data_IF_226951420882
#
_entry.id   IF_226951420882
#
_cell.length_a   1.000
_cell.length_b   1.000
_cell.length_c   1.000
_cell.angle_alpha   90.00
_cell.angle_beta   90.00
_cell.angle_gamma   90.00
#
_symmetry.space_group_name_H-M   'P 1'
#
loop_
_entity.id
_entity.type
_entity.pdbx_description
1 polymer ?
#
# COMPACT_ATOMS: atom_id res chain seq x y z
N UNK A 1 4.42 -16.89 -19.33
CA UNK A 1 5.15 -17.12 -19.60
C UNK A 1 6.30 -17.05 -18.65
N UNK A 2 6.43 -18.27 -17.74
CA UNK A 2 6.85 -18.60 -16.58
C UNK A 2 8.33 -18.62 -16.38
N UNK A 3 9.32 -17.78 -16.63
CA UNK A 3 10.51 -18.15 -16.04
C UNK A 3 11.17 -18.84 -15.15
N UNK A 4 11.00 -20.21 -15.20
CA UNK A 4 11.30 -20.99 -13.95
C UNK A 4 12.86 -21.34 -13.91
N UNK A 5 13.50 -21.01 -13.78
CA UNK A 5 15.19 -21.40 -13.91
C UNK A 5 16.61 -20.37 -12.86
N UNK A 6 15.95 -20.85 -11.10
CA UNK A 6 16.40 -20.21 -9.95
C UNK A 6 16.91 -21.74 -9.40
N UNK A 7 18.49 -22.23 -9.50
CA UNK A 7 18.84 -23.53 -8.89
C UNK A 7 18.60 -23.58 -7.64
N UNK A 8 17.86 -25.22 -7.32
CA UNK A 8 17.21 -24.87 -6.19
C UNK A 8 18.64 -25.49 -5.20
N UNK A 9 19.06 -24.73 -4.10
CA UNK A 9 19.86 -25.02 -3.20
C UNK A 9 20.16 -24.06 -2.33
N UNK A 10 20.80 -23.43 -2.88
CA UNK A 10 21.69 -21.97 -1.55
C UNK A 10 21.20 -20.63 -2.20
N UNK A 11 19.86 -20.02 -2.54
CA UNK A 11 19.81 -18.96 -3.09
C UNK A 11 18.17 -18.67 -2.63
N UNK A 12 18.19 -19.07 -0.99
CA UNK A 12 16.52 -18.77 -0.38
C UNK A 12 16.19 -17.45 -0.42
N UNK A 13 17.80 -16.06 -0.73
CA UNK A 13 17.53 -14.65 -0.43
C UNK A 13 16.95 -14.40 -1.32
N UNK A 14 16.87 -14.55 -2.98
CA UNK A 14 16.41 -13.89 -3.97
C UNK A 14 14.95 -14.32 -4.25
N UNK A 15 14.11 -14.54 -3.60
CA UNK A 15 12.84 -14.34 -3.19
C UNK A 15 12.02 -13.42 -2.88
N UNK A 16 13.14 -12.65 -2.09
CA UNK A 16 12.73 -11.44 -0.58
C UNK A 16 12.53 -10.33 -1.45
N UNK A 17 13.15 -9.63 -2.61
CA UNK A 17 13.03 -8.46 -3.66
C UNK A 17 12.04 -8.07 -3.36
N UNK A 18 11.12 -9.18 -4.32
CA UNK A 18 9.78 -8.92 -4.60
C UNK A 18 8.83 -8.71 -3.58
N UNK A 19 8.53 -9.58 -2.65
CA UNK A 19 7.70 -9.53 -1.66
C UNK A 19 8.14 -8.14 -0.69
N UNK A 20 9.36 -7.80 -0.51
CA UNK A 20 9.75 -6.34 0.25
C UNK A 20 8.70 -5.33 -0.58
N UNK A 21 9.38 -5.00 -1.88
CA UNK A 21 9.07 -3.84 -2.73
C UNK A 21 7.33 -4.11 -2.83
N UNK A 22 6.65 -5.18 -2.79
CA UNK A 22 4.91 -5.12 -2.40
C UNK A 22 4.67 -4.49 -1.25
N UNK A 23 5.43 -4.85 0.23
CA UNK A 23 5.09 -3.89 1.27
C UNK A 23 5.79 -2.84 1.25
N UNK A 24 7.06 -2.11 0.86
CA UNK A 24 7.60 -1.19 0.81
C UNK A 24 7.70 -0.52 -0.85
N UNK A 25 7.32 0.51 -0.41
CA UNK A 25 7.04 1.32 -2.40
C UNK A 25 8.86 1.88 -2.29
N UNK A 26 9.76 1.63 -2.22
CA UNK A 26 10.91 1.80 -2.17
C UNK A 26 11.92 2.37 -3.33
N UNK A 27 12.64 3.23 -3.39
CA UNK A 27 13.80 3.54 -5.01
C UNK A 27 14.75 2.30 -4.93
N UNK A 28 15.49 2.13 -6.28
CA UNK A 28 16.73 1.24 -6.37
C UNK A 28 17.74 0.71 -4.98
N UNK A 29 18.27 2.36 -5.10
CA UNK A 29 19.50 2.66 -4.42
C UNK A 29 19.00 2.16 -2.90
N UNK A 30 17.70 2.42 -2.65
CA UNK A 30 17.42 2.16 -1.45
C UNK A 30 16.75 0.22 -0.72
N UNK A 31 16.59 -0.06 -1.61
CA UNK A 31 16.34 -1.29 -1.61
C UNK A 31 17.76 -1.98 -1.72
N UNK A 32 18.67 -1.58 -2.49
CA UNK A 32 20.17 -2.10 -2.50
C UNK A 32 20.86 -2.41 -1.79
N UNK A 33 20.46 -1.01 -0.93
CA UNK A 33 20.95 -0.86 0.18
C UNK A 33 20.86 -2.20 1.32
N UNK A 34 19.71 -2.04 1.18
CA UNK A 34 18.90 -3.18 2.54
C UNK A 34 19.60 -4.35 2.15
N UNK A 35 19.27 -4.70 1.05
CA UNK A 35 19.89 -6.18 0.17
C UNK A 35 21.34 -6.06 0.64
N UNK A 36 21.97 -5.03 0.40
CA UNK A 36 23.56 -5.09 0.42
C UNK A 36 24.11 -5.09 2.01
N UNK A 37 23.44 -4.95 3.00
CA UNK A 37 23.38 -4.63 4.45
C UNK A 37 23.08 -6.43 4.03
N UNK A 38 22.33 -6.97 3.86
CA UNK A 38 21.86 -8.18 4.60
C UNK A 38 23.22 -9.15 3.72
N UNK A 39 23.52 -9.27 2.57
CA UNK A 39 24.76 -9.95 2.13
C UNK A 39 26.34 -9.28 3.27
N UNK A 40 26.32 -8.38 3.52
CA UNK A 40 27.37 -8.07 4.49
C UNK A 40 27.09 -9.05 5.59
N UNK A 41 26.21 -8.67 6.12
CA UNK A 41 25.95 -9.58 7.83
C UNK A 41 25.54 -11.18 7.60
N UNK A 42 26.30 -11.60 6.16
CA UNK A 42 26.22 -12.71 6.00
C UNK A 42 27.56 -13.65 6.18
N UNK A 43 28.11 -14.28 6.90
CA UNK A 43 29.24 -14.43 7.19
C UNK A 43 30.27 -15.47 6.30
N UNK A 44 30.70 -14.38 5.50
CA UNK A 44 31.60 -15.50 3.99
C UNK A 44 32.78 -15.58 4.86
N UNK A 45 33.72 -16.58 3.93
CA UNK A 45 34.82 -17.03 4.55
C UNK A 45 35.64 -15.47 4.03
N UNK A 46 37.05 -15.03 4.25
CA UNK A 46 37.77 -14.17 3.59
C UNK A 46 38.10 -14.51 2.23
N UNK A 47 37.97 -13.41 1.40
CA UNK A 47 37.97 -13.95 -0.15
C UNK A 47 36.91 -15.23 -0.86
N UNK A 48 36.01 -15.12 0.10
CA UNK A 48 34.97 -16.28 -0.54
C UNK A 48 34.50 -15.71 -1.97
N UNK A 49 34.76 -16.16 -2.93
CA UNK A 49 33.70 -15.91 -4.49
C UNK A 49 31.87 -16.29 -3.98
N UNK A 50 31.83 -16.61 -3.22
CA UNK A 50 30.15 -16.25 -2.96
C UNK A 50 29.53 -15.10 -2.94
N UNK A 51 30.48 -14.47 -2.07
CA UNK A 51 30.30 -12.82 -1.81
C UNK A 51 29.91 -12.13 -2.99
N UNK A 52 30.78 -12.17 -3.55
CA UNK A 52 30.70 -11.71 -5.52
C UNK A 52 29.78 -11.69 -5.86
N UNK A 53 29.91 -13.42 -6.23
CA UNK A 53 28.42 -13.83 -6.73
C UNK A 53 27.11 -13.54 -6.07
N UNK A 54 27.32 -13.26 -5.24
CA UNK A 54 25.68 -12.40 -4.15
C UNK A 54 25.49 -11.18 -4.51
N UNK A 55 26.60 -10.42 -4.73
CA UNK A 55 26.60 -8.83 -5.22
C UNK A 55 26.47 -9.10 -6.78
N UNK A 56 26.74 -9.73 -7.74
CA UNK A 56 26.08 -9.78 -9.05
C UNK A 56 25.42 -10.30 -9.22
N UNK A 57 24.40 -10.97 -8.67
CA UNK A 57 23.31 -11.77 -8.50
C UNK A 57 22.05 -10.58 -8.10
N UNK A 58 22.81 -9.73 -7.15
CA UNK A 58 21.50 -8.63 -6.53
C UNK A 58 21.79 -7.86 -7.58
N UNK A 59 22.77 -7.19 -8.37
CA UNK A 59 22.90 -6.44 -9.36
C UNK A 59 21.41 -6.72 -10.13
N UNK A 60 22.08 -8.05 -11.24
CA UNK A 60 20.69 -8.59 -11.83
C UNK A 60 19.45 -8.36 -11.54
N UNK A 61 18.86 -8.84 -10.39
CA UNK A 61 17.63 -8.39 -9.69
C UNK A 61 17.35 -7.56 -9.80
N UNK A 62 18.11 -6.35 -9.68
CA UNK A 62 17.85 -4.62 -9.50
C UNK A 62 17.79 -4.12 -10.99
N UNK A 63 18.08 -5.02 -11.58
CA UNK A 63 18.25 -4.85 -12.92
C UNK A 63 16.94 -5.19 -13.88
N UNK A 64 16.56 -6.50 -13.82
CA UNK A 64 15.00 -6.83 -13.59
C UNK A 64 14.03 -5.90 -13.55
N UNK A 65 14.46 -5.84 -12.44
CA UNK A 65 13.12 -5.08 -11.26
C UNK A 65 12.95 -3.62 -12.05
N UNK A 66 13.83 -3.01 -12.46
CA UNK A 66 13.60 -1.82 -13.14
C UNK A 66 13.74 -1.45 -14.26
N UNK A 67 13.77 -2.89 -15.16
CA UNK A 67 13.33 -2.97 -16.36
C UNK A 67 11.87 -3.27 -16.30
N UNK A 68 11.15 -3.94 -15.11
CA UNK A 68 9.97 -4.14 -15.17
C UNK A 68 8.96 -2.64 -14.49
N UNK A 69 10.24 -1.42 -14.04
CA UNK A 69 9.54 -0.43 -13.95
C UNK A 69 9.14 -0.58 -12.46
N UNK A 70 9.33 -1.35 -11.67
CA UNK A 70 9.16 -1.52 -10.10
C UNK A 70 9.45 -0.47 -9.57
N UNK A 71 10.27 0.50 -9.85
CA UNK A 71 10.78 1.67 -9.30
C UNK A 71 10.27 3.06 -9.23
N UNK A 72 9.37 3.00 -10.29
CA UNK A 72 8.96 3.90 -11.03
C UNK A 72 8.10 4.76 -10.07
N UNK A 73 8.28 6.15 -10.35
CA UNK A 73 6.97 6.96 -9.46
C UNK A 73 5.97 6.90 -8.86
N UNK A 74 4.81 6.48 -10.20
CA UNK A 74 3.64 5.93 -10.44
C UNK A 74 3.66 4.52 -9.96
N UNK A 75 4.24 3.73 -9.53
CA UNK A 75 3.88 2.48 -8.81
C UNK A 75 4.08 3.11 -7.80
N UNK A 76 5.24 3.44 -6.92
CA UNK A 76 5.05 3.71 -5.28
C UNK A 76 4.14 4.93 -5.31
N UNK A 77 3.60 5.63 -6.01
CA UNK A 77 2.64 6.59 -5.28
C UNK A 77 1.44 5.88 -5.57
N UNK A 78 1.12 5.06 -6.50
CA UNK A 78 -0.09 3.78 -6.21
C UNK A 78 -0.34 2.80 -5.15
N UNK A 79 0.58 2.31 -4.66
CA UNK A 79 1.01 1.70 -3.53
C UNK A 79 0.95 2.81 -2.14
N UNK A 80 1.32 3.62 -2.34
CA UNK A 80 0.88 4.68 -0.78
C UNK A 80 -0.55 4.60 -1.03
N UNK A 81 -0.87 5.42 -2.13
CA UNK A 81 -2.75 5.69 -2.56
C UNK A 81 -3.32 4.83 -1.64
N UNK A 82 -2.84 3.29 -2.14
CA UNK A 82 -4.10 2.42 -1.98
C UNK A 82 -3.97 2.04 -0.04
N UNK A 83 -2.78 2.12 0.23
CA UNK A 83 -2.26 1.61 1.17
C UNK A 83 -3.09 2.50 2.50
N UNK A 84 -2.93 3.78 1.97
CA UNK A 84 -4.18 5.03 2.47
C UNK A 84 -5.29 4.68 3.02
N UNK A 85 -6.22 4.22 1.40
CA UNK A 85 -7.29 3.96 1.01
C UNK A 85 -7.66 2.57 2.15
N UNK A 86 -6.72 1.64 2.03
CA UNK A 86 -6.77 0.24 2.79
C UNK A 86 -6.87 0.75 4.38
N UNK A 87 -6.28 2.09 4.62
CA UNK A 87 -6.61 2.63 5.96
C UNK A 87 -7.85 3.15 6.45
N UNK A 88 -8.70 3.13 5.43
CA UNK A 88 -9.54 4.19 5.57
C UNK A 88 -9.74 5.19 5.61
N UNK A 89 -9.21 5.71 4.57
CA UNK A 89 -8.80 7.45 4.01
C UNK A 89 -9.56 7.55 2.66
N UNK A 90 -10.46 8.66 2.78
CA UNK A 90 -11.21 8.63 1.04
C UNK A 90 -9.63 8.96 0.31
N UNK A 91 -10.12 8.78 -0.99
CA UNK A 91 -9.33 9.00 -2.28
C UNK A 91 -8.82 10.60 -2.43
N UNK A 92 -9.41 11.28 -1.81
CA UNK A 92 -9.36 12.92 -1.68
C UNK A 92 -7.86 13.04 -0.74
N UNK A 93 -8.16 12.60 0.56
CA UNK A 93 -7.30 12.57 1.72
C UNK A 93 -5.74 11.97 1.22
N UNK A 94 -6.03 10.89 0.73
CA UNK A 94 -4.77 10.05 -0.30
C UNK A 94 -3.95 11.11 -1.09
N UNK A 95 -4.81 11.45 -2.16
CA UNK A 95 -4.13 12.91 -2.97
C UNK A 95 -3.36 13.78 -2.46
N UNK A 96 -4.32 14.51 -0.85
CA UNK A 96 -4.04 15.20 -0.22
C UNK A 96 -2.16 14.88 0.45
N UNK A 97 -2.55 13.69 0.91
CA UNK A 97 -1.68 13.23 1.33
C UNK A 97 0.22 12.99 0.61
N UNK A 98 -0.29 12.53 -0.30
CA UNK A 98 0.89 12.48 -1.65
C UNK A 98 1.49 14.01 -1.85
N UNK A 99 0.30 14.77 -2.20
CA UNK A 99 1.01 16.22 -2.71
C UNK A 99 1.68 16.53 -1.78
N UNK A 100 1.39 16.57 -0.27
CA UNK A 100 2.39 16.88 0.80
C UNK A 100 3.35 16.99 0.85
N UNK A 101 3.59 15.30 0.76
CA UNK A 101 4.90 14.51 0.51
C UNK A 101 5.72 14.78 -1.27
N UNK A 102 5.10 15.36 -2.04
CA UNK A 102 6.33 16.06 -3.21
C UNK A 102 5.69 15.38 -4.32
N UNK A 103 4.56 15.05 -4.63
CA UNK A 103 4.28 14.48 -5.52
C UNK A 103 3.26 15.51 -6.52
N UNK A 104 4.11 15.46 -7.67
CA UNK A 104 3.80 16.22 -8.62
C UNK A 104 1.96 16.54 -8.95
N UNK A 105 1.65 17.27 -9.70
CA UNK A 105 0.05 17.56 -9.92
C UNK A 105 -0.61 16.44 -10.98
N UNK A 106 0.73 16.55 -12.08
CA UNK A 106 0.47 14.93 -13.59
C UNK A 106 0.70 13.83 -12.69
N UNK A 107 1.39 13.32 -12.07
CA UNK A 107 1.49 12.54 -11.11
C UNK A 107 0.34 11.94 -10.49
N UNK A 108 -0.20 13.13 -9.55
CA UNK A 108 -1.68 12.92 -9.10
C UNK A 108 -3.01 12.33 -10.02
N UNK A 109 -3.12 13.49 -11.21
CA UNK A 109 -3.92 13.87 -11.92
C UNK A 109 -4.00 12.21 -12.40
N UNK A 110 -2.82 11.52 -12.88
CA UNK A 110 -2.79 9.83 -13.15
C UNK A 110 -3.58 8.88 -11.93
N UNK A 111 -3.09 9.31 -11.26
CA UNK A 111 -3.54 8.44 -9.79
C UNK A 111 -5.23 8.65 -9.05
N UNK A 112 -6.26 10.00 -9.60
CA UNK A 112 -7.15 10.12 -8.77
C UNK A 112 -8.75 9.75 -9.31
N UNK A 113 -8.56 8.63 -10.54
CA UNK A 113 -9.48 8.02 -10.46
C UNK A 113 -9.70 6.69 -9.76
N UNK A 114 -10.43 6.55 -9.04
CA UNK A 114 -10.80 5.56 -8.03
C UNK A 114 -11.99 5.19 -7.92
N UNK A 115 -12.43 3.92 -8.41
CA UNK A 115 -13.89 3.32 -8.33
C UNK A 115 -14.61 3.55 -7.00
N UNK A 116 -15.72 4.73 -7.37
CA UNK A 116 -16.92 4.62 -6.33
C UNK A 116 -16.45 3.35 -4.82
N UNK A 117 -16.28 2.00 -5.24
CA UNK A 117 -16.78 0.80 -4.50
C UNK A 117 -15.89 1.14 -3.48
N UNK A 118 -14.70 1.34 -3.70
CA UNK A 118 -13.27 1.46 -3.29
C UNK A 118 -13.43 2.52 -2.49
N UNK A 119 -13.82 3.61 -2.90
CA UNK A 119 -14.06 4.21 -1.67
C UNK A 119 -15.62 3.91 -0.76
N UNK A 120 -15.97 3.50 -0.97
CA UNK A 120 -17.16 3.27 -0.33
C UNK A 120 -16.68 1.80 1.00
N UNK A 121 -15.45 0.63 -0.22
CA UNK A 121 -15.11 -0.27 0.95
C UNK A 121 -14.12 0.54 2.50
N UNK A 122 -13.31 1.62 1.73
CA UNK A 122 -12.27 2.49 2.83
C UNK A 122 -13.20 3.45 3.52
N UNK A 123 -14.66 3.67 3.60
CA UNK A 123 -15.65 3.81 5.09
C UNK A 123 -15.95 3.30 5.46
N UNK A 124 -16.48 1.83 4.79
CA UNK A 124 -16.67 0.86 5.97
C UNK A 124 -15.72 0.42 7.24
N UNK A 125 -14.18 0.24 6.29
CA UNK A 125 -13.20 0.33 7.33
C UNK A 125 -12.88 1.45 8.24
N UNK A 126 -13.53 2.76 8.05
CA UNK A 126 -13.14 3.65 9.91
C UNK A 126 -14.50 3.20 10.04
N UNK A 127 -15.77 2.79 9.87
CA UNK A 127 -17.23 2.76 10.36
C UNK A 127 -16.48 1.45 11.15
N UNK A 128 -16.11 0.65 10.90
CA UNK A 128 -15.74 -0.63 11.68
C UNK A 128 -15.05 -0.01 12.85
N UNK A 129 -13.79 -0.04 12.18
CA UNK A 129 -13.26 0.63 13.48
C UNK A 129 -13.33 1.78 14.26
N UNK A 130 -14.48 2.45 14.21
CA UNK A 130 -15.20 3.34 15.15
C UNK A 130 -16.19 3.26 15.63
N UNK A 131 -16.96 2.02 15.47
CA UNK A 131 -18.51 1.19 15.68
C UNK A 131 -19.56 2.40 14.97
N UNK A 132 -19.51 2.79 13.75
CA UNK A 132 -20.39 3.70 13.42
C UNK A 132 -21.68 2.84 12.94
N UNK A 133 -22.53 3.64 12.32
CA UNK A 133 -23.67 2.74 11.65
C UNK A 133 -23.99 1.13 11.75
N UNK A 134 -24.11 0.51 11.37
CA UNK A 134 -24.20 -0.94 11.18
C UNK A 134 -23.08 -1.43 12.19
N UNK A 135 -22.04 -0.81 12.60
CA UNK A 135 -21.02 -1.35 13.50
C UNK A 135 -21.30 -1.00 14.86
N UNK A 136 -22.41 -0.45 14.83
CA UNK A 136 -22.71 -0.06 16.49
C UNK A 136 -22.81 -1.09 17.59
N UNK A 137 -22.73 -1.12 19.06
CA UNK A 137 -22.99 -1.82 19.76
C UNK A 137 -24.54 -1.36 20.54
N UNK A 138 -24.48 -0.04 20.54
CA UNK A 138 -25.66 0.36 21.57
C UNK A 138 -26.38 1.85 20.41
N UNK A 139 -27.55 1.53 20.41
CA UNK A 139 -28.10 3.13 19.79
C UNK A 139 -27.67 4.54 20.41
N UNK A 140 -27.51 5.64 19.40
CA UNK A 140 -26.76 6.82 19.70
C UNK A 140 -28.36 7.54 19.62
N UNK A 141 -27.89 8.68 20.56
CA UNK A 141 -28.99 9.88 19.88
C UNK A 141 -28.16 11.24 18.76
N UNK A 142 -29.17 11.62 18.58
CA UNK A 142 -28.92 12.88 17.11
C UNK A 142 -27.56 13.32 17.53
N UNK A 143 -27.13 13.66 18.93
CA UNK A 143 -25.68 13.97 18.91
C UNK A 143 -24.53 13.54 18.67
N UNK A 144 -24.82 11.87 19.00
CA UNK A 144 -24.02 10.65 18.66
C UNK A 144 -23.93 10.41 17.40
N UNK A 145 -24.60 10.10 16.24
CA UNK A 145 -24.88 10.75 15.03
C UNK A 145 -24.07 11.91 14.24
N UNK A 146 -24.16 13.02 14.93
CA UNK A 146 -23.31 13.94 14.07
C UNK A 146 -21.98 14.07 14.96
N UNK A 147 -22.03 13.19 15.56
CA UNK A 147 -20.21 13.02 16.02
C UNK A 147 -19.92 12.13 14.84
N UNK A 148 -20.40 10.92 14.90
CA UNK A 148 -19.72 9.68 13.92
C UNK A 148 -20.01 10.53 12.50
N UNK A 149 -20.72 11.15 11.99
CA UNK A 149 -20.71 12.03 10.28
C UNK A 149 -19.21 12.93 10.59
N UNK A 150 -19.36 13.53 11.47
CA UNK A 150 -17.56 14.53 12.24
C UNK A 150 -16.60 13.54 12.12
N UNK A 151 -16.77 12.16 12.23
CA UNK A 151 -15.72 11.32 11.80
C UNK A 151 -15.42 11.15 10.65
N UNK A 152 -16.11 10.42 10.01
CA UNK A 152 -16.13 10.53 8.68
C UNK A 152 -15.76 11.60 7.58
N UNK A 153 -16.42 13.16 7.89
CA UNK A 153 -16.04 13.73 7.29
C UNK A 153 -14.70 14.26 7.29
N UNK A 154 -14.25 13.98 8.36
CA UNK A 154 -12.43 14.58 8.96
C UNK A 154 -11.38 13.32 8.54
N UNK A 155 -12.16 12.54 7.81
CA UNK A 155 -11.62 11.04 6.58
C UNK A 155 -11.77 11.40 5.63
N UNK A 156 -12.95 12.60 5.27
CA UNK A 156 -12.13 13.08 4.08
C UNK A 156 -13.67 12.89 3.21
N UNK A 157 -14.36 12.15 3.70
CA UNK A 157 -15.39 11.50 2.88
C UNK A 157 -16.63 12.31 2.21
N UNK A 158 -17.03 12.33 1.49
CA UNK A 158 -18.11 13.63 1.15
C UNK A 158 -19.86 12.95 1.94
N UNK A 159 -20.87 13.75 1.54
CA UNK A 159 -21.98 13.69 2.25
C UNK A 159 -22.64 12.78 1.64
N UNK A 160 -22.52 12.08 0.57
CA UNK A 160 -23.51 11.18 0.03
C UNK A 160 -22.93 10.02 0.74
N UNK A 161 -21.32 9.88 0.57
CA UNK A 161 -20.88 8.24 0.85
C UNK A 161 -21.18 8.47 2.82
N UNK A 162 -21.27 9.62 3.48
CA UNK A 162 -21.26 9.44 4.58
C UNK A 162 -22.99 8.83 4.55
N UNK A 163 -23.83 9.78 4.25
CA UNK A 163 -25.12 9.16 4.22
C UNK A 163 -25.34 7.91 4.09
N UNK A 164 -24.69 7.10 2.67
CA UNK A 164 -24.87 5.76 2.45
C UNK A 164 -24.72 4.70 3.59
N UNK A 165 -22.84 4.99 3.77
CA UNK A 165 -22.82 4.26 5.63
C UNK A 165 -23.93 4.60 6.46
N UNK A 166 -24.19 5.55 7.08
CA UNK A 166 -25.14 5.68 7.73
C UNK A 166 -26.52 5.16 7.94
N UNK A 167 -26.78 5.03 5.89
CA UNK A 167 -28.28 3.83 6.19
C UNK A 167 -28.13 2.37 5.60
N UNK A 168 -26.66 2.01 5.43
CA UNK A 168 -26.25 0.33 4.75
C UNK A 168 -26.50 0.00 6.19
N UNK A 169 -27.11 -1.68 6.12
CA UNK A 169 -27.47 -2.27 6.52
C UNK A 169 -26.57 -3.70 6.38
N UNK A 170 -26.74 -4.90 7.03
CA UNK A 170 -26.39 -6.23 7.06
C UNK A 170 -26.36 -6.95 5.54
N UNK A 171 -27.24 -6.70 4.83
CA UNK A 171 -27.61 -7.09 3.54
C UNK A 171 -27.14 -6.26 2.53
N UNK A 172 -26.62 -4.83 2.79
CA UNK A 172 -25.82 -3.92 1.80
C UNK A 172 -24.65 -3.79 1.59
N UNK A 173 -24.03 -5.04 2.49
CA UNK A 173 -22.93 -5.04 2.49
C UNK A 173 -21.89 -6.00 1.75
N UNK A 174 -21.20 -5.24 0.28
CA UNK A 174 -20.84 -6.25 -0.95
C UNK A 174 -19.52 -7.24 -0.01
N UNK A 175 -19.77 -8.36 -0.72
CA UNK A 175 -19.03 -9.39 -0.85
C UNK A 175 -17.53 -9.29 -0.88
N UNK A 176 -17.07 -9.74 0.86
CA UNK A 176 -15.83 -9.56 1.09
C UNK A 176 -14.50 -10.38 0.36
#
# INVERSE_FOLDING_TARGET
MVLTGYPSGRLFWIAVPRDYIARFPVGRDALEQVLLRRVNKHQFAENDPAQDAAKTALTKVLDDLEQEGAFSATVRLTKERDSLIKRGRSPRVAMRKLAEKGASRDALDDLGAVDPEIEFQAALTIARKRRIGLYRRNPVDRAGIQREEGILARAGYRHDIIQRIMETNADDLPDV
#
